data_IF_265993118628
#
_entry.id   IF_265993118628
#
_cell.length_a   1.000
_cell.length_b   1.000
_cell.length_c   1.000
_cell.angle_alpha   90.00
_cell.angle_beta   90.00
_cell.angle_gamma   90.00
#
_symmetry.space_group_name_H-M   'P 1'
#
loop_
_entity.id
_entity.type
_entity.pdbx_description
1 polymer ?
#
# COMPACT_ATOMS: atom_id res chain seq x y z
N UNK A 1 -19.09 35.69 -28.51
CA UNK A 1 -18.55 36.39 -26.90
C UNK A 1 -18.12 34.96 -26.34
N UNK A 2 -17.02 34.25 -26.85
CA UNK A 2 -16.72 32.84 -25.37
C UNK A 2 -15.23 34.04 -24.81
N UNK A 3 -15.22 33.82 -23.37
CA UNK A 3 -14.08 33.66 -22.99
C UNK A 3 -13.22 32.91 -22.63
N UNK A 4 -12.08 32.67 -23.44
CA UNK A 4 -10.44 31.85 -22.88
C UNK A 4 -10.53 31.73 -21.67
N UNK A 5 -10.32 31.08 -20.69
CA UNK A 5 -9.63 30.70 -19.28
C UNK A 5 -7.74 30.05 -19.93
N UNK A 6 -6.87 30.90 -20.19
CA UNK A 6 -5.64 30.18 -20.24
C UNK A 6 -5.35 30.19 -19.28
N UNK A 7 -5.01 28.59 -18.92
CA UNK A 7 -4.32 27.50 -17.72
C UNK A 7 -3.02 28.05 -17.97
N UNK A 8 -2.17 28.64 -17.51
CA UNK A 8 -0.36 28.41 -17.36
C UNK A 8 0.16 27.93 -16.34
N UNK A 9 1.16 26.57 -17.14
CA UNK A 9 2.02 26.12 -16.20
C UNK A 9 1.24 24.69 -15.82
N UNK A 10 1.88 23.60 -16.33
CA UNK A 10 2.14 22.25 -16.23
C UNK A 10 2.98 21.82 -14.69
N UNK A 11 2.79 21.56 -14.08
CA UNK A 11 2.93 21.29 -12.59
C UNK A 11 1.75 19.90 -11.66
N UNK A 12 2.39 18.76 -12.13
CA UNK A 12 1.46 17.27 -11.45
C UNK A 12 1.36 17.89 -10.30
N UNK A 13 0.42 18.51 -9.91
CA UNK A 13 0.54 18.82 -8.28
C UNK A 13 -0.17 16.75 -7.81
N UNK A 14 1.09 16.45 -7.66
CA UNK A 14 0.75 15.20 -6.77
C UNK A 14 0.86 16.18 -4.91
N UNK A 15 0.04 16.56 -4.78
CA UNK A 15 0.07 16.81 -3.36
C UNK A 15 0.98 15.86 -2.83
N UNK A 16 2.11 16.23 -2.28
CA UNK A 16 3.47 15.76 -1.45
C UNK A 16 2.61 15.11 -0.23
N UNK A 17 2.20 14.12 -0.15
CA UNK A 17 1.53 13.69 1.00
C UNK A 17 2.54 13.78 2.18
N UNK A 18 1.59 14.20 3.17
CA UNK A 18 2.80 14.11 4.82
C UNK A 18 3.52 12.74 5.23
N UNK A 19 4.34 13.23 5.37
CA UNK A 19 5.43 12.05 6.76
C UNK A 19 4.41 11.83 7.48
N UNK A 20 4.26 10.06 7.88
CA UNK A 20 3.41 9.45 9.21
C UNK A 20 4.48 8.78 10.02
N UNK A 21 3.89 8.70 10.88
CA UNK A 21 4.29 7.56 12.07
C UNK A 21 3.34 7.02 12.94
N UNK A 22 4.15 5.54 13.29
CA UNK A 22 3.31 5.13 14.24
C UNK A 22 4.04 4.15 14.76
N UNK A 23 3.46 3.65 16.49
CA UNK A 23 3.84 1.85 16.55
C UNK A 23 3.57 1.11 15.56
N UNK A 24 4.35 0.37 15.17
CA UNK A 24 3.95 -1.00 14.56
C UNK A 24 3.74 -2.42 14.91
N UNK A 25 3.98 -2.37 16.35
CA UNK A 25 3.76 -3.86 17.17
C UNK A 25 2.70 -3.92 17.96
N UNK A 26 2.42 -4.28 18.55
CA UNK A 26 1.10 -4.53 19.48
C UNK A 26 1.25 -4.03 20.91
N UNK A 27 0.69 -3.11 21.33
CA UNK A 27 0.77 -2.57 22.53
C UNK A 27 0.59 -3.76 23.96
N UNK A 28 2.12 -3.30 24.41
CA UNK A 28 2.48 -4.07 25.84
C UNK A 28 3.87 -3.82 25.94
N UNK A 29 4.38 -4.80 27.03
CA UNK A 29 5.70 -5.27 26.98
C UNK A 29 6.40 -6.33 26.39
N UNK A 30 7.54 -6.23 25.78
CA UNK A 30 8.05 -6.84 24.61
C UNK A 30 9.81 -6.62 24.39
N UNK A 31 10.18 -7.55 24.13
CA UNK A 31 11.58 -7.07 23.83
C UNK A 31 11.86 -5.90 22.74
N UNK A 32 11.27 -6.35 21.67
CA UNK A 32 11.43 -5.18 20.85
C UNK A 32 9.88 -4.35 20.46
N UNK A 33 9.68 -3.35 20.49
CA UNK A 33 9.09 -2.06 19.76
C UNK A 33 9.34 -2.02 18.38
N UNK A 34 8.67 -1.04 17.80
CA UNK A 34 9.19 -0.52 16.06
C UNK A 34 8.11 0.68 15.64
N UNK A 35 8.60 2.14 15.89
CA UNK A 35 8.25 3.29 15.38
C UNK A 35 8.82 2.95 13.91
N UNK A 36 7.54 2.70 13.47
CA UNK A 36 7.81 3.13 11.83
C UNK A 36 7.13 4.66 11.20
N UNK A 37 8.29 4.99 10.20
CA UNK A 37 7.64 6.47 9.58
C UNK A 37 7.18 5.97 8.03
N UNK A 38 6.48 6.69 7.40
CA UNK A 38 6.28 6.44 5.48
C UNK A 38 6.20 8.02 5.15
N UNK A 39 6.85 8.12 4.26
CA UNK A 39 6.59 9.44 4.02
C UNK A 39 7.66 10.28 2.79
N UNK A 40 7.21 11.14 2.39
CA UNK A 40 8.96 11.45 1.74
C UNK A 40 9.82 12.10 2.32
N UNK A 41 9.91 12.39 3.65
CA UNK A 41 10.38 12.98 5.07
C UNK A 41 10.93 12.40 5.77
N UNK A 42 10.99 10.93 5.43
CA UNK A 42 10.62 9.74 6.53
C UNK A 42 12.08 9.80 6.58
N UNK A 43 12.98 9.66 5.78
CA UNK A 43 14.60 9.61 6.40
C UNK A 43 15.22 10.41 6.83
N UNK A 44 14.62 11.96 6.18
CA UNK A 44 15.23 13.04 6.78
C UNK A 44 14.73 13.08 7.96
N UNK A 45 13.48 12.96 8.69
CA UNK A 45 12.84 13.37 10.10
C UNK A 45 13.91 11.89 11.13
N UNK A 46 14.02 10.77 10.37
CA UNK A 46 14.84 9.82 11.05
C UNK A 46 16.62 10.31 11.14
N UNK A 47 17.12 10.54 10.28
CA UNK A 47 18.34 10.90 10.06
C UNK A 47 18.76 12.15 10.83
N UNK A 48 17.67 13.36 11.81
CA UNK A 48 18.10 13.89 12.14
C UNK A 48 17.74 13.50 14.24
N UNK A 49 16.90 12.81 14.11
CA UNK A 49 17.21 12.11 15.58
C UNK A 49 17.77 10.93 15.62
N UNK A 50 18.69 10.31 14.96
CA UNK A 50 19.92 9.29 14.63
C UNK A 50 21.22 10.08 14.86
N UNK A 51 21.79 8.90 15.86
CA UNK A 51 23.06 9.23 16.07
C UNK A 51 23.95 8.08 15.73
N UNK A 52 24.40 7.33 14.72
CA UNK A 52 25.19 5.96 14.80
C UNK A 52 26.85 6.47 13.13
N UNK A 53 27.07 5.55 12.86
CA UNK A 53 27.94 5.34 12.05
C UNK A 53 28.30 6.45 11.16
N UNK A 54 26.91 5.79 9.98
CA UNK A 54 26.84 7.04 9.13
C UNK A 54 25.33 7.55 9.13
N UNK A 55 24.99 8.90 8.40
CA UNK A 55 24.09 9.53 8.64
C UNK A 55 22.73 8.18 7.66
N UNK A 56 21.67 8.59 8.14
CA UNK A 56 20.44 7.55 7.47
C UNK A 56 20.59 7.70 6.20
N UNK A 57 20.57 9.10 5.53
CA UNK A 57 20.02 9.24 4.13
C UNK A 57 21.00 9.27 3.75
N UNK A 58 22.68 8.35 3.53
CA UNK A 58 23.90 8.32 2.64
C UNK A 58 23.74 6.73 2.71
N UNK A 59 22.80 5.92 3.87
CA UNK A 59 23.44 4.53 3.95
C UNK A 59 22.58 4.04 2.67
N UNK A 60 22.62 2.36 1.99
CA UNK A 60 22.02 1.94 1.24
C UNK A 60 20.66 1.43 1.36
N UNK A 61 19.66 1.45 0.88
CA UNK A 61 18.33 0.86 1.02
C UNK A 61 18.55 -0.29 1.26
N UNK A 62 17.36 -0.84 2.36
CA UNK A 62 17.20 -2.27 2.65
C UNK A 62 18.33 -2.65 3.09
N UNK A 63 18.89 -1.89 4.24
CA UNK A 63 20.43 -2.44 5.60
C UNK A 63 19.83 -1.67 6.27
N UNK A 64 19.89 -2.43 7.77
CA UNK A 64 19.82 -1.91 8.91
C UNK A 64 20.66 -1.41 9.99
N UNK A 65 20.76 -0.44 10.36
CA UNK A 65 21.93 0.33 10.64
C UNK A 65 21.81 0.74 12.15
N UNK A 66 22.65 0.31 12.87
CA UNK A 66 23.38 0.37 14.48
C UNK A 66 23.32 1.65 14.61
N UNK A 67 22.61 2.30 15.99
CA UNK A 67 22.72 3.52 16.67
C UNK A 67 21.85 3.91 17.86
N UNK A 68 21.88 4.96 17.77
CA UNK A 68 20.93 5.84 19.00
C UNK A 68 20.12 6.96 18.93
N UNK A 69 18.88 6.59 19.14
CA UNK A 69 18.13 8.02 19.21
C UNK A 69 18.33 9.10 19.94
N UNK A 70 18.86 10.03 19.50
CA UNK A 70 19.10 11.29 20.23
C UNK A 70 17.77 12.27 20.03
N UNK A 71 17.33 13.09 21.67
CA UNK A 71 16.63 14.85 21.25
C UNK A 71 17.50 15.51 20.92
N UNK A 72 17.53 16.42 19.58
CA UNK A 72 18.54 17.26 19.09
C UNK A 72 18.28 18.62 19.99
N UNK A 73 17.08 18.84 20.57
CA UNK A 73 17.16 19.80 21.56
C UNK A 73 18.08 20.12 22.82
N UNK A 74 18.07 18.46 23.59
CA UNK A 74 18.28 18.35 24.78
C UNK A 74 19.74 17.49 24.63
N UNK A 75 20.49 16.88 23.55
CA UNK A 75 21.35 15.83 23.52
C UNK A 75 21.18 14.76 23.99
N UNK A 76 20.42 14.17 25.16
CA UNK A 76 19.81 13.12 25.56
C UNK A 76 19.75 11.98 24.37
N UNK A 77 20.23 10.68 25.16
CA UNK A 77 20.65 9.60 24.61
C UNK A 77 19.27 8.88 24.90
N UNK A 78 17.76 8.62 24.16
CA UNK A 78 16.52 8.33 24.23
C UNK A 78 17.01 6.64 24.03
N UNK A 79 17.12 6.08 23.09
CA UNK A 79 17.10 4.64 23.27
C UNK A 79 18.46 4.39 22.12
N UNK A 80 18.84 3.03 22.78
CA UNK A 80 19.51 2.48 21.37
C UNK A 80 18.88 1.27 20.66
N UNK A 81 19.27 1.73 19.17
CA UNK A 81 18.56 1.01 18.04
C UNK A 81 19.24 0.41 17.10
N UNK A 82 18.09 -0.23 16.46
CA UNK A 82 18.24 -0.64 14.90
C UNK A 82 17.13 0.29 14.03
N UNK A 83 17.55 0.74 12.81
CA UNK A 83 16.98 1.29 12.01
C UNK A 83 17.17 0.91 10.90
N UNK A 84 16.29 0.70 10.21
CA UNK A 84 16.20 0.25 8.94
C UNK A 84 15.65 1.16 8.13
N UNK A 85 16.12 1.26 6.78
CA UNK A 85 16.17 2.25 5.80
C UNK A 85 15.65 1.97 4.86
N UNK A 86 14.59 1.86 3.94
CA UNK A 86 13.31 1.56 3.06
C UNK A 86 13.22 2.59 1.93
N UNK A 87 13.79 3.01 0.71
CA UNK A 87 13.85 3.57 0.14
C UNK A 87 12.86 3.04 -1.35
N UNK A 88 12.07 4.05 -1.84
CA UNK A 88 10.89 4.06 -2.57
C UNK A 88 11.57 3.51 -3.82
N UNK A 89 10.39 2.95 -4.72
CA UNK A 89 9.26 2.42 -4.80
C UNK A 89 9.13 0.83 -4.16
N UNK A 90 10.58 0.53 -3.60
CA UNK A 90 10.36 -1.13 -2.97
C UNK A 90 10.06 -1.08 -1.82
N UNK A 91 9.16 -0.61 -1.01
CA UNK A 91 8.39 -0.77 0.14
C UNK A 91 6.53 -0.94 0.71
N UNK A 92 6.23 -1.48 1.09
CA UNK A 92 4.86 -1.01 1.80
C UNK A 92 4.18 -0.77 0.93
N UNK A 93 4.56 1.05 1.76
CA UNK A 93 3.66 1.90 1.31
C UNK A 93 4.25 2.51 -0.33
N UNK A 94 5.03 1.96 -1.10
CA UNK A 94 6.10 2.51 -2.19
C UNK A 94 6.37 4.10 -1.70
N UNK A 95 6.17 4.57 -0.92
CA UNK A 95 6.96 5.60 -0.28
C UNK A 95 8.39 5.30 0.41
N UNK A 96 9.07 6.50 1.12
CA UNK A 96 10.22 5.91 1.61
C UNK A 96 9.98 5.36 3.28
N UNK A 97 10.47 4.42 3.46
CA UNK A 97 9.87 3.92 5.10
C UNK A 97 11.21 3.97 6.06
N UNK A 98 11.11 4.61 7.23
CA UNK A 98 11.83 4.00 8.14
C UNK A 98 11.42 3.30 9.63
N UNK A 99 11.91 2.31 9.33
CA UNK A 99 11.50 1.74 11.20
C UNK A 99 12.65 1.61 12.20
N UNK A 100 12.44 2.15 13.23
CA UNK A 100 13.16 2.05 14.01
C UNK A 100 13.16 1.06 15.14
N UNK A 101 13.35 -0.08 15.33
CA UNK A 101 13.52 -0.76 16.32
C UNK A 101 14.64 -0.46 17.40
N UNK A 102 13.30 -0.56 18.70
CA UNK A 102 13.89 -0.32 19.70
C UNK A 102 13.28 -1.23 20.94
N UNK A 103 14.14 -0.98 22.23
CA UNK A 103 13.52 -1.75 23.24
C UNK A 103 11.90 -1.60 23.20
N UNK A 104 11.18 -2.53 23.65
CA UNK A 104 9.66 -2.58 23.69
C UNK A 104 8.89 -2.29 25.03
N UNK A 105 9.58 -1.51 25.71
CA UNK A 105 9.06 -0.93 27.18
C UNK A 105 8.41 0.25 26.28
N UNK A 106 7.01 0.43 26.78
CA UNK A 106 6.41 1.41 26.67
C UNK A 106 6.33 2.53 26.81
N UNK A 107 7.33 3.41 27.88
CA UNK A 107 7.82 4.31 27.92
C UNK A 107 8.65 4.77 26.97
N UNK A 108 9.88 4.20 26.11
CA UNK A 108 10.85 4.34 25.68
C UNK A 108 10.40 4.70 24.32
N UNK A 109 9.30 3.48 23.62
CA UNK A 109 8.92 3.07 22.51
C UNK A 109 8.02 4.64 22.14
N UNK A 110 6.76 5.49 23.32
CA UNK A 110 6.32 6.37 23.08
C UNK A 110 7.36 7.88 23.10
N UNK A 111 8.49 7.66 23.73
CA UNK A 111 9.38 8.72 23.78
C UNK A 111 9.94 8.73 22.41
N UNK A 112 10.27 8.15 21.66
CA UNK A 112 11.15 7.84 19.92
C UNK A 112 9.53 8.48 19.28
N UNK A 113 8.34 7.37 19.48
CA UNK A 113 7.47 8.03 18.29
C UNK A 113 6.99 9.51 18.45
N UNK A 114 6.77 10.11 19.81
CA UNK A 114 6.74 12.06 19.80
C UNK A 114 8.05 12.38 19.75
N UNK A 115 9.22 11.83 19.69
CA UNK A 115 10.42 12.73 19.09
C UNK A 115 9.82 12.57 17.08
N UNK A 116 9.59 11.60 16.63
CA UNK A 116 9.10 11.77 15.50
C UNK A 116 8.70 12.76 14.74
N UNK A 117 7.32 12.79 15.81
CA UNK A 117 6.07 13.57 15.85
C UNK A 117 6.22 15.46 15.52
N UNK A 118 7.43 15.33 16.67
CA UNK A 118 7.99 17.09 17.09
C UNK A 118 8.74 17.08 15.74
N UNK A 119 9.22 16.22 15.30
CA UNK A 119 10.31 16.49 14.09
C UNK A 119 9.50 16.55 12.93
N UNK A 120 8.30 16.41 12.58
CA UNK A 120 7.53 16.40 11.19
C UNK A 120 6.78 15.54 10.47
N UNK A 121 6.74 14.44 11.90
CA UNK A 121 5.78 13.15 11.48
C UNK A 121 4.63 13.74 12.07
N UNK A 122 3.40 12.97 10.89
CA UNK A 122 1.93 13.33 11.47
C UNK A 122 1.81 11.80 12.27
N UNK A 123 0.98 11.18 13.18
CA UNK A 123 0.15 10.23 13.63
C UNK A 123 -0.26 10.08 12.58
N UNK A 124 -0.24 8.09 11.78
CA UNK A 124 -0.70 7.72 11.23
C UNK A 124 -2.47 7.41 11.68
N UNK A 125 -3.01 7.61 11.05
CA UNK A 125 -5.05 6.78 10.73
C UNK A 125 -4.64 5.33 11.23
N UNK A 126 -6.18 4.54 11.46
CA UNK A 126 -6.25 3.21 11.66
C UNK A 126 -6.17 2.99 10.04
N UNK A 127 -5.38 2.25 9.74
CA UNK A 127 -5.17 1.45 8.59
C UNK A 127 -3.77 2.64 7.24
N UNK A 128 -3.77 3.58 7.48
CA UNK A 128 -3.55 4.63 6.51
C UNK A 128 -2.34 3.72 5.66
N UNK A 129 -1.54 2.77 6.38
CA UNK A 129 -0.15 2.52 5.89
C UNK A 129 -0.52 1.63 4.32
N UNK A 130 -1.86 0.53 4.86
CA UNK A 130 -2.32 -0.43 3.92
C UNK A 130 -3.15 0.19 2.41
N UNK A 131 -3.66 1.88 3.58
CA UNK A 131 -4.01 2.52 2.15
C UNK A 131 -3.78 3.17 1.34
N UNK A 132 -2.19 3.71 1.91
CA UNK A 132 -0.92 4.07 1.06
C UNK A 132 -0.50 2.90 -0.17
N UNK A 133 -0.53 2.25 0.68
CA UNK A 133 0.17 0.99 -0.68
C UNK A 133 -1.27 0.55 -1.53
N UNK A 134 -2.49 0.86 -1.02
CA UNK A 134 -3.27 0.94 -2.43
C UNK A 134 -3.58 1.60 -3.33
N UNK A 135 -3.41 2.91 -2.37
CA UNK A 135 -3.57 4.16 -3.60
C UNK A 135 -2.01 4.35 -4.86
N UNK A 136 -0.85 4.25 -3.84
CA UNK A 136 0.02 3.89 -4.94
C UNK A 136 0.18 3.04 -5.68
N UNK A 137 -0.51 1.75 -5.82
CA UNK A 137 -0.56 0.78 -6.85
C UNK A 137 -0.26 -0.34 -6.35
N UNK A 138 0.42 -0.84 -5.12
CA UNK A 138 1.10 -1.12 -4.71
C UNK A 138 0.68 -2.75 -4.56
N UNK A 139 -1.14 -2.58 -3.97
CA UNK A 139 -1.80 -3.86 -3.77
C UNK A 139 -3.47 -3.14 -4.24
N UNK A 140 -4.15 -4.05 -4.69
CA UNK A 140 -5.74 -3.95 -5.08
C UNK A 140 -6.61 -3.58 -3.95
N UNK A 141 -7.48 -3.41 -4.05
CA UNK A 141 -8.52 -3.12 -2.66
C UNK A 141 -9.10 -4.59 -1.72
N UNK A 142 -9.11 -5.79 -2.28
CA UNK A 142 -8.78 -7.20 -2.02
C UNK A 142 -8.02 -7.41 -1.09
N UNK A 143 -6.40 -6.92 -1.83
CA UNK A 143 -5.49 -7.53 -1.15
C UNK A 143 -5.18 -6.14 0.12
N UNK A 144 -5.65 -5.38 -0.06
CA UNK A 144 -5.83 -4.58 1.19
C UNK A 144 -6.36 -5.11 2.53
N UNK A 145 -7.69 -5.40 1.92
CA UNK A 145 -8.86 -6.20 2.86
C UNK A 145 -8.40 -7.83 3.73
N UNK A 146 -7.67 -8.55 2.95
CA UNK A 146 -7.29 -9.22 2.79
C UNK A 146 -5.79 -9.04 4.27
N UNK A 147 -5.22 -8.00 4.46
CA UNK A 147 -4.36 -7.68 5.28
C UNK A 147 -4.78 -7.93 6.43
N UNK A 148 -6.20 -7.05 6.75
CA UNK A 148 -6.42 -6.95 7.98
C UNK A 148 -6.79 -8.32 8.39
N UNK A 149 -7.47 -8.94 7.34
CA UNK A 149 -7.95 -10.50 7.69
C UNK A 149 -7.32 -11.44 8.30
N UNK A 150 -5.49 -11.28 7.41
CA UNK A 150 -4.79 -12.23 8.10
C UNK A 150 -4.17 -12.08 9.22
N UNK A 151 -4.07 -10.91 9.78
CA UNK A 151 -3.81 -10.15 11.07
C UNK A 151 -4.80 -10.73 12.46
N UNK A 152 -6.28 -10.82 11.83
CA UNK A 152 -7.01 -11.19 12.76
C UNK A 152 -7.38 -12.31 12.72
N UNK A 153 -6.89 -13.36 12.06
CA UNK A 153 -7.44 -14.87 11.60
C UNK A 153 -7.14 -15.61 12.75
N UNK A 154 -7.64 -16.56 13.21
CA UNK A 154 -7.75 -17.36 14.61
C UNK A 154 -7.55 -19.02 14.13
N UNK A 155 -7.54 -18.79 12.80
CA UNK A 155 -7.58 -20.25 11.90
C UNK A 155 -6.79 -20.55 11.26
N UNK A 156 -5.97 -21.72 11.26
CA UNK A 156 -5.27 -21.68 9.80
C UNK A 156 -6.02 -21.71 8.38
N UNK A 157 -7.14 -22.21 8.44
CA UNK A 157 -8.37 -22.02 7.12
C UNK A 157 -8.28 -20.56 6.58
N UNK A 158 -8.26 -19.78 7.71
CA UNK A 158 -8.43 -18.32 7.64
C UNK A 158 -7.41 -17.65 7.46
N UNK A 159 -6.78 -18.15 7.78
CA UNK A 159 -4.67 -17.14 7.86
C UNK A 159 -4.48 -17.75 6.19
N UNK A 160 -4.92 -18.79 5.38
CA UNK A 160 -4.73 -19.61 4.40
C UNK A 160 -5.51 -18.57 3.28
N UNK A 161 -6.69 -18.54 3.61
CA UNK A 161 -7.47 -17.67 2.74
C UNK A 161 -7.32 -16.34 2.74
N UNK A 162 -7.27 -15.84 3.89
CA UNK A 162 -6.13 -14.36 3.53
C UNK A 162 -5.13 -14.55 3.13
N UNK A 163 -3.99 -14.96 3.16
CA UNK A 163 -3.07 -15.73 2.53
C UNK A 163 -2.92 -15.62 1.04
N UNK A 164 -3.59 -16.39 0.45
CA UNK A 164 -4.45 -16.70 -0.84
C UNK A 164 -4.54 -15.26 -1.49
N UNK A 165 -6.01 -14.33 -0.87
CA UNK A 165 -5.86 -13.19 -1.32
C UNK A 165 -4.64 -11.99 -1.48
N UNK A 166 -3.55 -11.81 -0.44
CA UNK A 166 -2.94 -10.79 -0.30
C UNK A 166 -1.95 -11.23 -1.24
N UNK A 167 -1.63 -12.56 -1.80
CA UNK A 167 -0.77 -13.07 -2.92
C UNK A 167 -1.27 -12.51 -4.56
N UNK A 168 -2.80 -11.82 -4.30
CA UNK A 168 -3.53 -11.57 -5.75
C UNK A 168 -4.27 -12.76 -6.35
N UNK A 169 -4.15 -13.99 -5.52
CA UNK A 169 -5.19 -14.65 -6.27
C UNK A 169 -6.62 -14.66 -6.76
N UNK A 170 -7.60 -13.56 -5.84
CA UNK A 170 -8.85 -13.30 -5.93
C UNK A 170 -8.60 -11.80 -7.58
N UNK A 171 -8.12 -11.26 -7.36
CA UNK A 171 -7.60 -9.85 -7.72
C UNK A 171 -7.14 -10.50 -9.47
N UNK A 172 -6.83 -11.34 -9.73
CA UNK A 172 -6.48 -11.88 -11.15
C UNK A 172 -7.65 -12.65 -11.84
N UNK A 173 -7.90 -13.58 -10.37
CA UNK A 173 -8.99 -13.92 -10.96
C UNK A 173 -10.48 -12.83 -11.61
N UNK A 174 -10.77 -12.09 -10.53
CA UNK A 174 -11.57 -10.70 -11.06
C UNK A 174 -10.58 -9.55 -12.33
N UNK A 175 -9.33 -9.45 -12.74
CA UNK A 175 -9.17 -8.90 -13.88
C UNK A 175 -9.22 -9.91 -14.76
N UNK A 176 -9.31 -11.67 -14.75
CA UNK A 176 -9.70 -12.18 -16.20
C UNK A 176 -11.07 -11.54 -16.64
N UNK A 177 -12.07 -11.95 -15.49
CA UNK A 177 -13.21 -11.69 -15.76
C UNK A 177 -13.98 -10.47 -16.72
N UNK A 178 -12.77 -9.50 -15.63
CA UNK A 178 -13.43 -7.64 -16.61
C UNK A 178 -12.31 -8.18 -17.98
N UNK A 179 -11.53 -8.49 -18.39
CA UNK A 179 -10.84 -8.70 -19.67
C UNK A 179 -11.88 -9.55 -20.15
N UNK A 180 -12.71 -10.58 -20.22
CA UNK A 180 -13.36 -11.23 -21.05
C UNK A 180 -14.56 -10.06 -20.65
N UNK A 181 -15.37 -9.71 -20.05
CA UNK A 181 -16.17 -9.02 -20.24
C UNK A 181 -15.93 -7.22 -21.45
N UNK A 182 -14.88 -7.09 -21.38
CA UNK A 182 -14.10 -6.05 -22.40
C UNK A 182 -14.10 -6.30 -23.57
N UNK A 183 -13.84 -7.44 -23.59
CA UNK A 183 -14.03 -8.39 -25.11
C UNK A 183 -15.07 -8.34 -25.65
N UNK A 184 -16.37 -8.99 -25.22
CA UNK A 184 -17.61 -9.03 -25.57
C UNK A 184 -18.12 -7.67 -25.48
N UNK A 185 -18.36 -6.69 -24.96
CA UNK A 185 -18.25 -5.26 -25.01
C UNK A 185 -17.61 -4.76 -26.24
N UNK A 186 -16.56 -5.17 -26.60
CA UNK A 186 -15.65 -4.47 -27.57
C UNK A 186 -16.56 -4.95 -28.81
N UNK A 187 -17.22 -6.01 -28.85
CA UNK A 187 -17.28 -7.11 -30.34
C UNK A 187 -19.35 -6.21 -30.28
N UNK A 188 -19.81 -6.45 -29.33
CA UNK A 188 -20.90 -5.37 -29.08
C UNK A 188 -21.14 -3.95 -29.78
N UNK A 189 -20.16 -3.41 -29.76
CA UNK A 189 -20.10 -1.62 -29.89
C UNK A 189 -19.62 -1.73 -31.39
N UNK A 190 -18.77 -2.84 -31.85
CA UNK A 190 -18.39 -3.34 -33.63
C UNK A 190 -19.73 -3.18 -34.77
N UNK A 191 -20.68 -4.47 -33.52
CA UNK A 191 -21.66 -4.83 -34.51
C UNK A 191 -22.84 -3.07 -34.55
N UNK A 192 -22.98 -2.66 -33.68
CA UNK A 192 -23.83 -1.20 -33.27
C UNK A 192 -23.49 -0.49 -34.32
N UNK A 193 -21.55 -0.13 -34.36
CA UNK A 193 -21.54 1.01 -35.09
C UNK A 193 -21.04 0.85 -36.62
N UNK A 194 -21.26 -0.30 -37.21
CA UNK A 194 -21.23 -1.13 -38.54
C UNK A 194 -22.10 -2.41 -38.53
N UNK A 195 -23.64 -1.99 -38.40
CA UNK A 195 -24.64 -2.45 -39.03
C UNK A 195 -24.35 -3.48 -40.39
N UNK A 196 -23.81 -2.96 -41.29
CA UNK A 196 -24.12 -3.10 -42.71
C UNK A 196 -22.97 -4.75 -43.59
N UNK A 197 -22.31 -5.08 -41.97
CA UNK A 197 -21.99 -6.45 -42.11
C UNK A 197 -22.69 -7.69 -41.81
N UNK A 198 -24.25 -7.51 -42.12
CA UNK A 198 -25.14 -8.88 -41.70
C UNK A 198 -25.22 -10.05 -41.66
N UNK A 199 -23.99 -11.00 -42.67
CA UNK A 199 -23.67 -12.25 -43.12
C UNK A 199 -23.49 -12.60 -41.29
N UNK A 200 -22.95 -12.01 -40.39
CA UNK A 200 -21.81 -12.41 -39.12
C UNK A 200 -22.77 -12.43 -38.06
N UNK A 201 -24.14 -12.00 -37.71
CA UNK A 201 -24.91 -11.48 -36.77
C UNK A 201 -25.34 -12.63 -36.26
N UNK A 202 -25.70 -13.61 -36.43
CA UNK A 202 -26.42 -14.73 -35.70
C UNK A 202 -24.83 -16.09 -34.98
N UNK A 203 -24.05 -15.70 -35.78
CA UNK A 203 -22.81 -16.30 -35.54
C UNK A 203 -22.56 -15.42 -34.38
N UNK A 204 -22.06 -14.41 -34.59
CA UNK A 204 -21.42 -13.29 -33.39
C UNK A 204 -22.31 -13.69 -32.07
N UNK A 205 -23.78 -13.60 -32.20
CA UNK A 205 -24.40 -13.53 -30.96
C UNK A 205 -24.59 -14.50 -29.94
N UNK A 206 -24.36 -16.07 -30.92
CA UNK A 206 -24.38 -17.18 -30.50
C UNK A 206 -22.87 -17.68 -29.88
N UNK A 207 -21.84 -17.02 -30.17
CA UNK A 207 -20.55 -16.65 -29.56
C UNK A 207 -20.91 -15.87 -28.47
N UNK A 208 -21.19 -14.62 -28.01
CA UNK A 208 -21.45 -13.17 -27.20
C UNK A 208 -22.05 -14.29 -25.77
N UNK A 209 -23.45 -15.07 -26.40
CA UNK A 209 -23.93 -16.03 -25.50
C UNK A 209 -23.13 -16.78 -24.43
N UNK A 210 -22.63 -17.78 -25.41
CA UNK A 210 -21.55 -18.87 -24.92
C UNK A 210 -20.56 -17.87 -23.93
N UNK A 211 -19.96 -17.23 -24.50
CA UNK A 211 -18.85 -16.68 -23.86
C UNK A 211 -19.47 -15.80 -22.22
N UNK A 212 -20.68 -15.54 -23.24
CA UNK A 212 -21.31 -15.02 -21.24
C UNK A 212 -21.84 -15.71 -20.28
N UNK A 213 -22.05 -16.55 -20.44
CA UNK A 213 -22.48 -18.22 -19.89
C UNK A 213 -21.08 -18.46 -19.52
N UNK A 214 -20.00 -18.66 -20.20
CA UNK A 214 -18.71 -19.23 -19.37
C UNK A 214 -18.57 -18.18 -18.03
N UNK A 215 -18.43 -16.93 -18.43
CA UNK A 215 -18.40 -15.77 -17.42
C UNK A 215 -18.99 -15.95 -16.12
N UNK A 216 -20.61 -15.98 -16.47
CA UNK A 216 -21.14 -16.23 -15.39
C UNK A 216 -21.37 -18.33 -14.40
N UNK A 217 -20.65 -18.41 -15.06
CA UNK A 217 -20.44 -20.07 -14.58
C UNK A 217 -19.22 -20.14 -13.51
N UNK A 218 -18.40 -18.77 -13.98
CA UNK A 218 -16.87 -18.89 -13.26
C UNK A 218 -17.32 -18.28 -12.22
N UNK A 219 -17.93 -16.82 -11.92
CA UNK A 219 -18.76 -16.31 -11.19
C UNK A 219 -19.51 -16.81 -10.09
N UNK A 220 -19.76 -17.63 -10.27
CA UNK A 220 -20.96 -18.62 -9.87
C UNK A 220 -19.79 -19.26 -8.84
N UNK A 221 -19.51 -20.18 -9.96
CA UNK A 221 -18.30 -21.10 -8.68
C UNK A 221 -17.27 -20.02 -7.23
N UNK A 222 -16.80 -18.61 -7.60
CA UNK A 222 -16.49 -17.54 -6.63
C UNK A 222 -17.55 -17.74 -5.34
N UNK A 223 -18.64 -17.35 -5.94
CA UNK A 223 -19.66 -17.12 -5.21
C UNK A 223 -20.28 -18.58 -3.99
N UNK A 224 -19.60 -19.56 -4.64
CA UNK A 224 -19.93 -20.72 -3.44
C UNK A 224 -18.77 -21.11 -2.60
N UNK A 225 -17.75 -20.25 -3.30
CA UNK A 225 -16.54 -20.78 -2.79
C UNK A 225 -16.10 -19.79 -1.66
N UNK A 226 -16.97 -18.40 -1.46
CA UNK A 226 -16.79 -17.51 -0.61
C UNK A 226 -17.65 -17.31 0.62
#
# INVERSE_FOLDING_TARGET
MKRNIVLKGGTSIVEQLDTITSISTPMGEGAIGIVRLSGHDAVEIADKLYKGKHLLKDVPTHTINYGHIIDPETEEVVEEVMVSVLRAPRTFTREDIVEINCHGGILTINRVLELTMTYGARMAEPGEYTKRAFLNGRIDLSQAEAVMDFIRSKTDRASKVAMNQIEGRLSDLIKRQRQSILEILAQVEVNIDYPEYDDVEDATTEFLLERSQDIKQEIQKLLDTG
#
